data_IF_418583064887
#
_entry.id   IF_418583064887
#
_cell.length_a   1.000
_cell.length_b   1.000
_cell.length_c   1.000
_cell.angle_alpha   90.00
_cell.angle_beta   90.00
_cell.angle_gamma   90.00
#
_symmetry.space_group_name_H-M   'P 1'
#
loop_
_entity.id
_entity.type
_entity.pdbx_description
1 polymer ?
#
# COMPACT_ATOMS: atom_id res chain seq x y z
N UNK A 1 -10.67 -26.96 -36.74
CA UNK A 1 -9.42 -26.00 -35.77
C UNK A 1 -10.58 -25.90 -34.69
N UNK A 2 -10.27 -26.46 -33.67
CA UNK A 2 -10.22 -26.18 -32.46
C UNK A 2 -10.13 -24.84 -31.92
N UNK A 3 -10.94 -23.89 -30.80
CA UNK A 3 -11.65 -22.63 -30.42
C UNK A 3 -9.71 -22.36 -29.53
N UNK A 4 -9.28 -23.62 -29.14
CA UNK A 4 -7.64 -23.09 -28.25
C UNK A 4 -6.95 -22.62 -29.38
N UNK A 5 -6.69 -23.43 -30.43
CA UNK A 5 -5.83 -22.95 -31.61
C UNK A 5 -5.63 -21.67 -32.05
N UNK A 6 -7.33 -21.22 -32.39
CA UNK A 6 -7.38 -19.98 -32.63
C UNK A 6 -7.03 -18.66 -31.41
N UNK A 7 -7.41 -19.02 -30.22
CA UNK A 7 -7.17 -18.21 -29.62
C UNK A 7 -5.40 -18.07 -29.29
N UNK A 8 -4.52 -18.86 -29.06
CA UNK A 8 -3.21 -18.94 -29.21
C UNK A 8 -2.58 -18.29 -30.86
N UNK A 9 -3.19 -18.26 -31.97
CA UNK A 9 -2.86 -18.09 -33.32
C UNK A 9 -2.95 -16.55 -32.86
N UNK A 10 -4.03 -15.86 -32.74
CA UNK A 10 -4.52 -14.52 -32.30
C UNK A 10 -3.18 -13.99 -30.99
N UNK A 11 -3.08 -14.32 -30.07
CA UNK A 11 -1.98 -13.92 -29.11
C UNK A 11 -0.67 -13.79 -29.79
N UNK A 12 -0.27 -14.85 -30.41
CA UNK A 12 1.20 -14.67 -31.60
C UNK A 12 1.24 -13.93 -32.31
N UNK A 13 -0.41 -12.88 -33.06
CA UNK A 13 -0.41 -12.31 -33.76
C UNK A 13 0.06 -10.51 -33.29
N UNK A 14 -0.65 -10.37 -31.83
CA UNK A 14 -0.54 -9.82 -31.27
C UNK A 14 0.76 -9.54 -30.72
N UNK A 15 1.33 -10.19 -30.62
CA UNK A 15 2.71 -10.49 -30.12
C UNK A 15 3.67 -9.74 -31.14
N UNK A 16 4.01 -10.45 -32.48
CA UNK A 16 4.11 -10.17 -33.84
C UNK A 16 3.37 -8.76 -34.35
N UNK A 17 2.51 -8.25 -34.04
CA UNK A 17 2.07 -7.16 -34.32
C UNK A 17 2.61 -5.85 -34.08
N UNK A 18 3.29 -6.04 -32.31
CA UNK A 18 3.88 -5.07 -31.29
C UNK A 18 5.11 -4.81 -31.98
N UNK A 19 5.91 -6.03 -31.97
CA UNK A 19 7.10 -5.96 -32.56
C UNK A 19 7.56 -5.34 -33.97
N UNK A 20 6.50 -5.20 -34.94
CA UNK A 20 6.44 -5.28 -35.78
C UNK A 20 6.19 -3.42 -36.56
N UNK A 21 5.62 -3.03 -35.47
CA UNK A 21 5.18 -1.70 -35.33
C UNK A 21 6.65 -0.73 -35.15
N UNK A 22 7.62 -1.16 -34.18
CA UNK A 22 8.55 -0.75 -33.70
C UNK A 22 9.79 -0.92 -34.87
N UNK A 23 9.45 -1.95 -35.57
CA UNK A 23 10.57 -2.15 -36.78
C UNK A 23 10.01 -1.33 -38.15
N UNK A 24 8.69 -0.62 -38.33
CA UNK A 24 8.71 -0.55 -39.31
C UNK A 24 8.96 1.26 -39.65
N UNK A 25 9.63 2.04 -38.48
CA UNK A 25 10.21 3.40 -39.02
C UNK A 25 11.41 3.62 -39.28
N UNK A 26 12.06 3.17 -40.21
CA UNK A 26 13.16 3.72 -41.13
C UNK A 26 14.62 4.17 -40.19
N UNK A 27 15.69 3.83 -40.34
CA UNK A 27 16.98 4.20 -39.69
C UNK A 27 16.45 4.19 -38.37
N UNK A 28 17.63 3.43 -37.50
CA UNK A 28 18.22 3.26 -35.80
C UNK A 28 18.70 5.23 -35.75
N UNK A 29 17.74 5.62 -34.82
CA UNK A 29 18.37 6.92 -34.59
C UNK A 29 19.40 6.94 -34.09
N UNK A 30 20.64 7.16 -34.16
CA UNK A 30 21.68 7.71 -33.54
C UNK A 30 21.71 7.95 -32.11
N UNK A 31 22.03 7.55 -30.78
CA UNK A 31 22.02 7.43 -29.80
C UNK A 31 21.73 8.74 -28.76
N UNK A 32 22.72 9.92 -29.77
CA UNK A 32 22.71 11.38 -29.42
C UNK A 32 21.22 12.19 -29.57
N UNK A 33 20.41 11.29 -30.47
CA UNK A 33 19.31 12.06 -31.09
C UNK A 33 18.05 11.46 -29.79
N UNK A 34 18.02 10.78 -29.27
CA UNK A 34 17.32 9.86 -28.19
C UNK A 34 16.90 10.39 -26.86
N UNK A 35 18.18 11.20 -26.65
CA UNK A 35 18.51 12.18 -25.14
C UNK A 35 17.21 13.26 -25.38
N UNK A 36 16.45 13.36 -24.30
CA UNK A 36 15.39 14.13 -23.85
C UNK A 36 13.94 13.76 -25.12
N UNK A 37 14.09 12.31 -25.60
CA UNK A 37 12.83 12.27 -25.94
C UNK A 37 11.76 12.15 -24.88
N UNK A 38 10.55 12.14 -25.24
CA UNK A 38 9.34 11.40 -24.75
C UNK A 38 9.20 10.49 -24.43
N UNK A 39 9.07 9.39 -24.07
CA UNK A 39 9.08 7.80 -24.17
C UNK A 39 7.78 7.36 -24.40
N UNK A 40 6.60 7.96 -24.21
CA UNK A 40 4.57 8.22 -24.64
C UNK A 40 4.63 9.40 -25.23
N UNK A 41 5.30 9.64 -26.75
CA UNK A 41 4.67 10.65 -26.97
C UNK A 41 3.26 11.26 -27.48
N UNK A 42 2.57 10.52 -28.04
CA UNK A 42 1.22 10.17 -28.23
C UNK A 42 0.09 9.20 -27.48
N UNK A 43 0.15 8.77 -26.43
CA UNK A 43 -1.29 8.47 -25.44
C UNK A 43 -1.64 9.40 -25.11
N UNK A 44 -2.61 9.38 -25.06
CA UNK A 44 -3.79 10.24 -24.12
C UNK A 44 -4.17 9.75 -23.06
N UNK A 45 -3.86 9.95 -21.81
CA UNK A 45 -4.06 8.83 -20.37
C UNK A 45 -5.73 8.59 -20.25
N UNK A 46 -6.37 9.39 -20.61
CA UNK A 46 -7.62 9.46 -21.08
C UNK A 46 -8.41 7.99 -21.83
N UNK A 47 -7.51 7.51 -22.61
CA UNK A 47 -7.76 6.62 -23.53
C UNK A 47 -6.78 5.24 -22.51
N UNK A 48 -6.37 5.31 -21.69
CA UNK A 48 -5.45 4.33 -20.47
C UNK A 48 -6.97 3.41 -20.19
N UNK A 49 -7.22 2.39 -20.01
CA UNK A 49 -8.12 1.33 -19.24
C UNK A 49 -7.63 0.22 -18.47
N UNK A 50 -5.89 0.42 -19.04
CA UNK A 50 -5.71 -1.05 -18.04
C UNK A 50 -3.81 -0.35 -18.03
N UNK A 51 -3.63 -0.63 -16.70
CA UNK A 51 -1.93 -1.02 -16.33
C UNK A 51 -1.47 -2.04 -16.33
N UNK A 52 -0.76 -3.15 -16.98
CA UNK A 52 0.04 -4.06 -16.10
C UNK A 52 1.38 -3.78 -16.30
N UNK A 53 1.77 -4.46 -15.29
CA UNK A 53 3.90 -4.84 -15.28
C UNK A 53 3.89 -6.00 -14.67
N UNK A 54 4.40 -6.95 -15.81
CA UNK A 54 4.12 -8.33 -15.35
C UNK A 54 3.29 -9.04 -15.00
N UNK A 55 3.19 -9.59 -13.88
CA UNK A 55 2.31 -10.73 -13.06
C UNK A 55 2.25 -10.03 -11.83
N UNK A 56 3.06 -8.81 -11.83
CA UNK A 56 2.58 -8.13 -9.93
C UNK A 56 1.66 -7.25 -9.87
N UNK A 57 1.43 -6.34 -11.27
CA UNK A 57 0.20 -5.28 -10.96
C UNK A 57 -0.74 -5.59 -12.30
N UNK A 58 -2.23 -5.53 -11.87
CA UNK A 58 -2.83 -5.31 -13.09
C UNK A 58 -4.09 -4.48 -12.69
N UNK A 59 -4.02 -2.93 -13.20
CA UNK A 59 -4.96 -2.49 -12.97
C UNK A 59 -5.46 -2.04 -13.90
N UNK A 60 -6.82 -1.97 -13.67
CA UNK A 60 -7.92 -1.82 -14.71
C UNK A 60 -9.03 -0.53 -14.36
N UNK A 61 -9.94 -0.42 -15.14
CA UNK A 61 -10.84 0.53 -15.41
C UNK A 61 -12.04 -0.11 -15.57
N UNK A 62 -12.74 0.55 -14.50
CA UNK A 62 -14.33 -0.77 -14.05
C UNK A 62 -15.30 0.70 -14.02
N UNK A 63 -17.02 0.06 -14.47
CA UNK A 63 -17.50 0.85 -13.90
C UNK A 63 -17.34 1.55 -13.01
N UNK A 64 -17.10 1.52 -12.03
CA UNK A 64 -17.12 1.73 -10.21
C UNK A 64 -16.14 2.50 -10.15
N UNK A 65 -14.92 2.86 -11.07
CA UNK A 65 -13.16 3.06 -11.08
C UNK A 65 -12.97 2.11 -11.00
N UNK A 66 -11.57 2.88 -10.97
CA UNK A 66 -10.34 2.26 -11.10
C UNK A 66 -9.88 0.51 -9.93
N UNK A 67 -9.52 -0.64 -10.64
CA UNK A 67 -9.35 -1.16 -9.80
C UNK A 67 -8.10 -3.00 -9.69
N UNK A 68 -7.59 -2.97 -8.84
CA UNK A 68 -6.55 -4.17 -8.91
C UNK A 68 -6.86 -5.46 -9.19
N UNK A 69 -6.40 -5.57 -10.47
CA UNK A 69 -6.60 -7.00 -10.17
C UNK A 69 -6.44 -8.01 -9.70
N UNK A 70 -5.00 -7.74 -9.56
CA UNK A 70 -4.07 -8.81 -8.42
C UNK A 70 -4.24 -8.96 -7.57
N UNK A 71 -4.76 -8.09 -6.86
CA UNK A 71 -5.97 -7.67 -5.58
C UNK A 71 -7.19 -7.56 -5.50
N UNK A 72 -7.64 -8.70 -6.05
CA UNK A 72 -9.44 -9.14 -5.43
C UNK A 72 -9.69 -8.15 -6.37
N UNK A 73 -9.47 -7.04 -7.39
CA UNK A 73 -10.87 -6.15 -7.73
C UNK A 73 -10.71 -5.38 -7.02
N UNK A 74 -10.16 -5.42 -5.77
CA UNK A 74 -10.25 -3.81 -4.57
C UNK A 74 -10.04 -2.90 -5.51
N UNK A 75 -11.39 -1.81 -5.16
CA UNK A 75 -10.48 -0.01 -5.53
C UNK A 75 -9.00 -0.11 -5.24
N UNK A 76 -8.94 0.70 -6.29
CA UNK A 76 -6.99 0.90 -6.94
C UNK A 76 -7.21 2.65 -5.75
N UNK A 77 -5.90 2.81 -4.92
CA UNK A 77 -6.12 4.51 -5.06
C UNK A 77 -5.60 5.23 -5.76
N UNK A 78 -6.88 5.81 -5.86
CA UNK A 78 -7.62 7.13 -7.04
C UNK A 78 -5.68 7.98 -7.36
N UNK A 79 -5.05 8.38 -6.59
CA UNK A 79 -4.48 9.32 -5.93
C UNK A 79 -3.04 8.96 -6.31
N UNK A 80 -2.50 7.87 -5.74
CA UNK A 80 -1.52 7.53 -6.30
C UNK A 80 -1.54 7.03 -7.76
N UNK A 81 -2.39 6.46 -8.26
CA UNK A 81 -2.53 5.56 -9.65
C UNK A 81 -2.31 7.15 -10.81
N UNK A 82 -3.18 8.48 -10.43
CA UNK A 82 -3.12 9.47 -11.41
C UNK A 82 -1.57 9.91 -11.33
N UNK A 83 -0.77 9.94 -10.07
CA UNK A 83 0.75 10.94 -9.53
C UNK A 83 1.15 9.67 -10.51
N UNK A 84 1.21 8.51 -10.58
CA UNK A 84 2.18 7.83 -11.16
C UNK A 84 1.74 7.27 -13.02
N UNK A 85 0.56 7.45 -13.42
CA UNK A 85 -0.05 8.02 -15.13
C UNK A 85 0.95 9.49 -15.30
N UNK A 86 0.92 10.48 -14.66
CA UNK A 86 1.31 11.57 -14.72
C UNK A 86 2.43 11.85 -15.48
N UNK A 87 3.50 10.68 -14.27
CA UNK A 87 4.81 10.55 -14.21
C UNK A 87 5.43 9.91 -15.42
N UNK A 88 4.12 8.64 -16.36
CA UNK A 88 4.57 7.92 -17.24
C UNK A 88 4.45 9.26 -18.40
N UNK A 89 3.26 10.60 -18.60
CA UNK A 89 3.39 11.23 -19.85
C UNK A 89 4.71 12.18 -19.56
N UNK A 90 5.21 12.40 -18.75
CA UNK A 90 6.29 13.01 -18.40
C UNK A 90 7.80 12.44 -18.45
N UNK A 91 8.01 10.67 -19.02
CA UNK A 91 8.90 10.33 -18.91
C UNK A 91 9.51 10.25 -20.24
N UNK A 92 11.04 10.61 -20.15
CA UNK A 92 12.19 11.08 -21.19
C UNK A 92 13.02 9.95 -20.65
N UNK A 93 13.26 10.29 -22.43
CA UNK A 93 15.20 9.21 -22.32
C UNK A 93 15.84 10.23 -21.65
N UNK A 94 17.06 9.95 -20.51
CA UNK A 94 17.72 10.79 -20.06
C UNK A 94 19.26 10.31 -20.72
N UNK A 95 19.59 9.36 -20.90
CA UNK A 95 20.80 9.00 -21.24
C UNK A 95 20.25 7.72 -22.02
N UNK A 96 21.42 7.64 -23.39
CA UNK A 96 21.52 6.07 -23.84
C UNK A 96 22.72 5.55 -23.25
N UNK A 97 22.56 4.16 -23.09
CA UNK A 97 23.36 3.25 -22.37
C UNK A 97 23.40 2.32 -23.32
N UNK A 98 24.44 2.99 -24.17
CA UNK A 98 25.43 2.25 -25.12
C UNK A 98 26.18 0.93 -24.51
N UNK A 99 25.89 -0.46 -25.23
CA UNK A 99 26.60 -1.67 -24.77
C UNK A 99 26.03 -2.49 -23.37
N UNK A 100 25.36 -1.51 -22.93
CA UNK A 100 24.41 -2.27 -21.59
C UNK A 100 23.39 -3.34 -21.91
N UNK A 101 23.68 -4.60 -21.59
CA UNK A 101 22.91 -5.77 -21.73
C UNK A 101 21.47 -5.56 -20.63
N UNK A 102 20.20 -5.84 -20.53
CA UNK A 102 19.32 -5.87 -19.21
C UNK A 102 19.43 -7.12 -19.35
N UNK A 103 19.74 -7.83 -17.92
CA UNK A 103 19.92 -8.92 -17.53
C UNK A 103 18.27 -9.29 -17.43
N UNK A 104 17.40 -8.81 -16.87
CA UNK A 104 15.44 -9.04 -16.73
C UNK A 104 15.02 -8.08 -17.03
N UNK A 105 13.81 -7.92 -18.06
CA UNK A 105 12.78 -7.24 -18.23
C UNK A 105 11.45 -7.50 -17.55
N UNK A 106 10.60 -6.61 -17.18
CA UNK A 106 9.91 -6.82 -16.71
C UNK A 106 8.85 -5.42 -17.83
N UNK A 107 7.59 -5.96 -18.65
CA UNK A 107 6.87 -4.76 -19.52
C UNK A 107 5.99 -3.83 -18.59
N UNK A 108 5.80 -3.05 -18.48
CA UNK A 108 4.61 -2.13 -18.11
C UNK A 108 3.80 -1.71 -19.77
N UNK A 109 3.30 -2.36 -20.08
CA UNK A 109 1.95 -2.21 -20.64
C UNK A 109 0.58 -1.20 -20.19
N UNK A 110 -0.02 -0.42 -21.13
CA UNK A 110 -0.82 0.37 -21.37
C UNK A 110 -2.09 -0.42 -21.89
N UNK A 111 -3.19 -0.57 -22.00
CA UNK A 111 -3.88 -1.11 -22.92
C UNK A 111 -5.32 0.14 -22.79
N UNK A 112 -6.05 -0.20 -23.84
CA UNK A 112 -7.50 0.76 -23.75
C UNK A 112 -8.31 -0.26 -23.48
N UNK A 113 -9.61 0.36 -23.38
CA UNK A 113 -11.18 -0.35 -22.73
C UNK A 113 -11.14 -1.71 -23.52
N UNK A 114 -11.26 -1.91 -24.60
CA UNK A 114 -11.04 -3.49 -26.34
C UNK A 114 -9.71 -4.36 -25.84
N UNK A 115 -8.89 -4.04 -24.94
CA UNK A 115 -7.87 -4.37 -24.41
C UNK A 115 -6.60 -4.43 -25.65
N UNK A 116 -6.90 -3.70 -26.43
CA UNK A 116 -5.87 -2.84 -26.91
C UNK A 116 -4.39 -2.42 -26.77
N UNK A 117 -3.31 -2.93 -26.85
CA UNK A 117 -2.03 -2.52 -26.10
C UNK A 117 -1.66 -0.77 -27.49
N UNK A 118 -1.78 0.24 -26.04
CA UNK A 118 -1.82 1.38 -26.29
C UNK A 118 0.14 1.69 -26.56
N UNK A 119 0.82 1.17 -25.38
CA UNK A 119 2.13 1.08 -25.36
C UNK A 119 2.38 0.19 -24.81
N UNK A 120 3.68 0.03 -24.68
CA UNK A 120 4.85 -1.46 -24.22
C UNK A 120 5.77 -0.28 -23.68
N UNK A 121 6.25 -0.55 -22.35
CA UNK A 121 8.14 -0.24 -22.23
C UNK A 121 8.71 -1.45 -21.02
N UNK A 122 9.43 -2.18 -22.08
CA UNK A 122 9.98 -3.02 -21.18
C UNK A 122 11.22 -2.50 -20.06
N UNK A 123 11.10 -2.34 -19.29
CA UNK A 123 12.03 -1.70 -17.76
C UNK A 123 12.73 -2.84 -17.36
N UNK A 124 14.09 -2.81 -17.13
CA UNK A 124 15.48 -3.18 -16.83
C UNK A 124 15.76 -2.71 -15.33
N UNK A 125 16.80 -3.16 -14.54
CA UNK A 125 17.35 -2.65 -13.45
C UNK A 125 17.20 -1.25 -13.15
N UNK A 126 17.41 -0.70 -11.49
CA UNK A 126 17.62 0.63 -11.57
C UNK A 126 19.12 0.65 -11.55
N UNK A 127 19.09 2.37 -12.12
CA UNK A 127 20.44 2.70 -11.96
C UNK A 127 21.22 3.05 -10.74
N UNK A 128 22.56 1.84 -10.41
CA UNK A 128 22.98 2.02 -9.20
C UNK A 128 23.60 3.27 -8.28
N UNK A 129 23.52 4.62 -9.20
CA UNK A 129 24.36 5.68 -8.42
C UNK A 129 23.79 6.88 -8.80
N UNK A 130 22.20 6.44 -9.67
CA UNK A 130 21.48 7.61 -9.80
C UNK A 130 20.19 7.39 -9.62
N UNK A 131 19.84 7.39 -8.07
CA UNK A 131 18.45 6.36 -7.44
C UNK A 131 17.06 7.56 -8.05
N UNK A 132 16.75 8.03 -9.03
CA UNK A 132 15.96 8.31 -9.83
C UNK A 132 15.74 7.77 -11.42
N UNK A 133 17.19 6.90 -12.01
CA UNK A 133 17.07 6.66 -13.23
C UNK A 133 16.73 5.29 -13.55
N UNK A 134 15.98 4.59 -14.22
CA UNK A 134 15.57 3.57 -14.24
C UNK A 134 15.93 3.00 -15.58
N UNK A 135 16.85 1.58 -16.21
CA UNK A 135 17.51 1.27 -17.41
C UNK A 135 15.92 0.75 -18.51
N UNK A 136 15.75 0.93 -19.19
CA UNK A 136 14.80 0.62 -20.11
C UNK A 136 15.20 0.29 -21.55
N UNK A 137 13.93 0.01 -22.50
CA UNK A 137 14.44 -0.62 -23.96
C UNK A 137 13.50 0.21 -24.71
N UNK A 138 14.15 1.79 -25.74
CA UNK A 138 13.10 2.00 -25.57
C UNK A 138 13.78 2.44 -27.75
N UNK A 139 13.04 2.19 -28.72
CA UNK A 139 13.27 2.33 -30.20
C UNK A 139 14.82 1.34 -30.62
N UNK A 140 14.65 0.14 -29.98
CA UNK A 140 15.97 -1.20 -29.86
C UNK A 140 17.24 -0.67 -29.28
N UNK A 141 17.10 0.36 -28.61
CA UNK A 141 18.50 0.86 -27.60
C UNK A 141 18.12 0.59 -26.03
N UNK A 142 18.94 0.47 -25.32
CA UNK A 142 19.01 0.44 -23.76
C UNK A 142 19.40 1.94 -23.58
N UNK A 143 18.28 2.62 -22.34
CA UNK A 143 18.10 4.14 -22.52
C UNK A 143 17.86 4.32 -20.91
N UNK A 144 18.78 4.87 -20.30
CA UNK A 144 18.17 5.39 -18.61
C UNK A 144 16.86 6.52 -19.26
N UNK A 145 16.07 5.91 -18.14
CA UNK A 145 14.47 7.38 -18.28
C UNK A 145 14.80 7.72 -16.85
N UNK A 146 14.20 9.17 -17.47
CA UNK A 146 14.50 9.92 -16.45
C UNK A 146 13.97 9.71 -15.03
N UNK A 147 12.94 8.74 -14.45
CA UNK A 147 11.82 8.14 -13.43
C UNK A 147 12.22 6.78 -13.15
N UNK A 148 12.26 5.92 -12.17
CA UNK A 148 12.67 4.86 -11.80
C UNK A 148 11.49 4.07 -11.74
N UNK A 149 10.42 4.84 -12.14
CA UNK A 149 8.63 3.55 -11.82
C UNK A 149 8.69 2.83 -11.06
N UNK A 150 9.29 2.98 -9.51
CA UNK A 150 9.29 2.41 -8.25
C UNK A 150 7.80 1.62 -7.88
N UNK A 151 6.81 2.86 -8.55
CA UNK A 151 5.43 2.40 -7.82
C UNK A 151 5.33 1.27 -8.67
N UNK A 152 5.27 0.92 -10.06
CA UNK A 152 4.82 -0.56 -10.56
C UNK A 152 5.28 -1.54 -10.37
N UNK A 153 6.85 -1.48 -9.61
CA UNK A 153 7.32 -2.60 -9.23
C UNK A 153 7.14 -3.12 -8.35
N UNK A 154 5.93 -3.04 -7.49
CA UNK A 154 5.35 -3.25 -6.09
C UNK A 154 3.81 -4.03 -6.27
N UNK A 155 3.91 -4.84 -5.46
CA UNK A 155 2.93 -5.61 -5.19
C UNK A 155 0.99 -4.80 -5.66
N UNK A 156 -0.01 -5.82 -5.86
CA UNK A 156 -1.10 -4.90 -6.25
C UNK A 156 -1.76 -4.23 -4.68
N UNK A 157 -1.50 -4.88 -3.69
CA UNK A 157 -2.05 -4.83 -2.26
C UNK A 157 -1.54 -3.23 -2.01
N UNK A 158 -0.03 -2.90 -3.03
CA UNK A 158 -0.30 -1.47 -2.60
C UNK A 158 -0.39 -0.51 -3.13
N UNK A 159 -1.31 -0.93 -3.92
CA UNK A 159 -2.17 -0.11 -4.96
C UNK A 159 -3.61 0.14 -4.58
N UNK A 160 -3.92 -0.20 -3.54
CA UNK A 160 -5.53 -0.61 -2.99
C UNK A 160 -5.52 0.72 -1.68
N UNK A 161 -7.06 1.34 -2.24
CA UNK A 161 -7.24 2.12 -1.53
C UNK A 161 -7.49 1.72 -0.17
N UNK A 162 -6.80 2.46 0.60
CA UNK A 162 -6.91 1.98 2.48
C UNK A 162 -7.60 2.93 3.02
N UNK A 163 -8.41 3.89 2.49
CA UNK A 163 -9.61 4.62 3.45
C UNK A 163 -10.60 4.19 3.21
N UNK A 164 -11.35 3.28 4.11
CA UNK A 164 -12.43 2.50 4.28
C UNK A 164 -13.47 3.33 4.51
N UNK A 165 -13.32 4.58 5.68
CA UNK A 165 -14.42 5.26 6.26
C UNK A 165 -13.71 7.00 6.01
N UNK A 166 -14.29 8.07 6.35
CA UNK A 166 -14.01 9.21 6.51
C UNK A 166 -13.48 9.41 7.75
N UNK A 167 -13.04 8.26 8.08
CA UNK A 167 -12.11 8.97 9.43
C UNK A 167 -10.88 8.12 9.28
N UNK A 168 -10.03 9.10 9.59
CA UNK A 168 -8.21 8.83 9.35
C UNK A 168 -7.59 7.78 10.10
N UNK A 169 -8.33 7.12 11.78
CA UNK A 169 -7.59 6.58 12.65
C UNK A 169 -8.15 4.99 11.90
N UNK A 170 -9.49 5.00 11.19
CA UNK A 170 -9.46 3.45 10.78
C UNK A 170 -8.83 3.00 9.97
N UNK A 171 -7.97 2.29 9.69
CA UNK A 171 -6.82 1.85 8.79
C UNK A 171 -7.11 0.34 7.91
N UNK A 172 -7.30 0.35 7.16
CA UNK A 172 -7.21 -0.85 6.38
C UNK A 172 -6.02 -1.85 6.55
N UNK A 173 -5.88 -2.64 6.91
CA UNK A 173 -4.71 -3.92 7.17
C UNK A 173 -5.27 -4.98 5.73
N UNK A 174 -6.22 -5.40 5.85
CA UNK A 174 -6.09 -6.42 4.34
C UNK A 174 -7.68 -6.59 4.38
N UNK A 175 -7.99 -7.81 3.37
CA UNK A 175 -9.71 -8.30 3.30
C UNK A 175 -9.68 -9.14 3.62
N UNK A 176 -10.73 -9.94 4.48
CA UNK A 176 -10.98 -10.97 4.89
C UNK A 176 -11.41 -12.02 3.74
N UNK A 177 -10.55 -12.98 3.23
CA UNK A 177 -11.37 -13.45 2.09
C UNK A 177 -11.12 -15.82 2.73
N UNK A 178 -11.73 -15.88 2.09
CA UNK A 178 -12.00 -17.50 2.41
C UNK A 178 -12.17 -17.52 3.84
N UNK A 179 -12.93 -16.28 4.10
CA UNK A 179 -13.49 -17.16 6.05
C UNK A 179 -14.37 -17.16 6.20
N UNK A 180 -15.14 -18.36 7.36
CA UNK A 180 -16.35 -18.82 7.15
C UNK A 180 -17.14 -17.72 7.72
N UNK A 181 -18.34 -17.52 7.86
CA UNK A 181 -19.33 -16.82 8.36
C UNK A 181 -19.39 -16.85 9.83
N UNK A 182 -19.19 -17.58 10.61
CA UNK A 182 -19.15 -18.72 12.06
C UNK A 182 -17.64 -17.65 12.18
N UNK A 183 -16.69 -17.77 11.64
CA UNK A 183 -15.27 -17.05 12.58
C UNK A 183 -15.20 -15.68 11.79
N UNK A 184 -15.92 -15.30 11.03
CA UNK A 184 -16.32 -13.68 10.72
C UNK A 184 -17.17 -13.24 12.14
N UNK A 185 -17.80 -13.70 12.52
CA UNK A 185 -18.72 -13.82 14.02
C UNK A 185 -19.83 -12.32 13.44
N UNK A 186 -20.17 -12.24 12.64
CA UNK A 186 -21.16 -10.96 11.84
C UNK A 186 -22.88 -11.92 11.98
N UNK A 187 -22.65 -13.58 12.18
CA UNK A 187 -24.07 -13.94 11.95
C UNK A 187 -24.49 -13.70 14.21
N UNK A 188 -23.64 -14.49 15.09
CA UNK A 188 -23.61 -15.05 16.25
C UNK A 188 -22.46 -14.26 17.16
N UNK A 189 -21.66 -13.60 16.58
CA UNK A 189 -20.59 -13.23 17.73
C UNK A 189 -20.54 -11.48 17.33
N UNK A 190 -21.32 -10.81 16.88
CA UNK A 190 -21.38 -9.22 16.61
C UNK A 190 -20.69 -8.57 17.76
N UNK A 191 -19.53 -8.24 17.83
CA UNK A 191 -19.09 -7.49 18.96
C UNK A 191 -19.73 -5.82 19.65
N UNK A 192 -20.01 -5.25 18.06
CA UNK A 192 -20.79 -4.11 17.95
C UNK A 192 -21.28 -3.83 16.90
N UNK A 193 -21.91 -2.91 16.36
CA UNK A 193 -22.74 -2.05 15.25
C UNK A 193 -22.43 -0.75 15.82
N UNK A 194 -21.96 0.20 14.94
CA UNK A 194 -21.27 1.43 15.49
C UNK A 194 -21.72 2.19 14.36
N UNK A 195 -22.48 3.63 13.86
CA UNK A 195 -22.79 4.52 13.24
C UNK A 195 -21.84 5.21 13.04
N UNK A 196 -20.86 5.48 11.64
CA UNK A 196 -19.59 6.31 11.83
C UNK A 196 -20.12 7.30 11.35
N UNK A 197 -20.91 8.75 11.37
CA UNK A 197 -20.54 9.94 10.78
C UNK A 197 -19.70 10.30 10.47
N UNK A 198 -19.85 11.15 8.84
CA UNK A 198 -19.12 11.68 8.14
C UNK A 198 -20.16 12.20 6.71
N UNK A 199 -19.99 11.94 5.75
CA UNK A 199 -20.50 12.85 4.46
C UNK A 199 -21.80 12.21 4.06
N UNK A 200 -21.59 10.62 4.31
CA UNK A 200 -23.22 10.17 4.56
C UNK A 200 -22.31 9.01 5.94
N UNK A 201 -23.29 8.92 6.70
CA UNK A 201 -23.16 7.83 7.81
C UNK A 201 -23.60 6.28 7.40
N UNK A 202 -22.43 5.83 7.69
CA UNK A 202 -22.23 4.21 7.60
C UNK A 202 -22.06 3.70 8.79
N UNK A 203 -22.83 1.81 8.77
CA UNK A 203 -23.08 1.62 9.73
C UNK A 203 -21.73 0.67 9.49
N UNK A 204 -21.01 0.06 10.61
CA UNK A 204 -19.77 -0.73 10.66
C UNK A 204 -20.41 -1.92 11.27
N UNK A 205 -20.16 -2.90 11.02
CA UNK A 205 -20.35 -4.24 12.22
C UNK A 205 -19.12 -4.96 12.40
N UNK A 206 -19.02 -4.63 13.67
CA UNK A 206 -17.34 -5.14 13.83
C UNK A 206 -17.61 -6.47 14.67
N UNK A 207 -16.53 -7.16 13.91
CA UNK A 207 -16.72 -8.98 14.02
C UNK A 207 -15.90 -9.69 15.22
N UNK A 208 -15.08 -11.20 14.81
CA UNK A 208 -14.56 -11.35 15.82
C UNK A 208 -13.15 -11.22 15.53
N UNK A 209 -12.24 -11.29 16.53
CA UNK A 209 -10.93 -11.47 16.29
C UNK A 209 -10.36 -12.62 15.14
N UNK A 210 -9.77 -11.86 14.86
CA UNK A 210 -8.77 -13.18 13.33
C UNK A 210 -7.87 -14.00 14.02
N UNK A 211 -7.64 -14.76 13.79
CA UNK A 211 -7.59 -16.39 14.11
C UNK A 211 -5.96 -15.56 14.50
N UNK A 212 -5.36 -15.98 15.68
CA UNK A 212 -4.05 -16.11 15.92
C UNK A 212 -3.61 -14.25 16.11
N UNK A 213 -4.32 -13.59 15.83
CA UNK A 213 -3.96 -12.20 16.36
C UNK A 213 -4.88 -11.64 16.79
N UNK A 214 -4.54 -10.01 16.88
CA UNK A 214 -5.50 -8.68 17.83
C UNK A 214 -6.03 -8.14 16.96
N UNK A 215 -5.91 -8.22 15.69
CA UNK A 215 -6.67 -7.38 14.89
C UNK A 215 -8.36 -8.35 14.70
N UNK A 216 -9.41 -7.41 14.11
CA UNK A 216 -10.89 -7.47 13.82
C UNK A 216 -11.38 -7.77 12.62
N UNK A 217 -12.35 -8.16 12.44
CA UNK A 217 -12.94 -8.09 11.13
C UNK A 217 -14.31 -7.21 11.01
N UNK A 218 -14.37 -6.45 10.08
CA UNK A 218 -14.49 -5.33 9.89
C UNK A 218 -15.48 -5.09 9.23
N UNK A 219 -17.05 -4.85 9.18
CA UNK A 219 -17.78 -4.78 7.43
C UNK A 219 -18.64 -3.48 7.64
N UNK A 220 -18.77 -2.59 6.40
CA UNK A 220 -19.73 -1.94 6.33
C UNK A 220 -20.97 -2.16 5.89
N UNK A 221 -21.83 -1.45 6.07
CA UNK A 221 -23.53 -1.58 5.50
C UNK A 221 -23.88 -1.79 4.13
N UNK A 222 -22.75 -1.08 3.18
CA UNK A 222 -23.28 -0.82 1.81
C UNK A 222 -22.02 -1.29 1.42
N UNK A 223 -21.19 -2.32 1.71
CA UNK A 223 -19.41 -2.80 1.47
C UNK A 223 -19.47 -4.62 0.85
N UNK A 224 -19.04 -4.67 -0.14
CA UNK A 224 -18.80 -6.20 -0.74
C UNK A 224 -18.09 -6.58 0.26
N UNK A 225 -16.78 -5.97 0.62
CA UNK A 225 -15.82 -6.44 1.26
C UNK A 225 -15.90 -6.24 2.99
N UNK A 226 -15.43 -7.34 3.49
CA UNK A 226 -15.17 -7.47 4.75
C UNK A 226 -13.44 -7.36 4.77
N UNK A 227 -13.17 -6.35 5.84
CA UNK A 227 -12.15 -5.80 5.97
C UNK A 227 -11.59 -5.94 7.37
N UNK A 228 -10.15 -6.43 7.24
CA UNK A 228 -9.39 -7.02 8.49
C UNK A 228 -8.88 -5.23 9.08
N UNK A 229 -8.94 -4.76 10.17
CA UNK A 229 -8.52 -3.59 10.90
C UNK A 229 -7.70 -3.67 12.45
N UNK A 230 -6.64 -3.35 12.61
CA UNK A 230 -6.25 -3.37 13.98
C UNK A 230 -7.21 -2.93 15.00
N UNK A 231 -7.05 -3.70 15.84
CA UNK A 231 -7.53 -3.99 17.21
C UNK A 231 -7.87 -2.37 17.97
N UNK A 232 -6.73 -1.57 17.98
CA UNK A 232 -6.91 0.00 18.15
C UNK A 232 -7.28 0.82 17.41
N UNK A 233 -7.91 1.03 16.04
CA UNK A 233 -9.41 1.47 15.27
C UNK A 233 -10.11 1.08 15.45
N UNK A 234 -10.44 -0.69 16.02
CA UNK A 234 -11.74 -0.63 16.45
C UNK A 234 -12.44 -0.20 18.18
N UNK A 235 -11.00 -0.33 18.79
CA UNK A 235 -11.06 0.26 20.22
C UNK A 235 -11.60 1.48 20.49
N UNK A 236 -11.25 2.47 19.68
CA UNK A 236 -11.51 3.55 19.50
C UNK A 236 -13.63 3.94 19.23
N UNK A 237 -13.94 2.84 18.40
CA UNK A 237 -15.24 2.92 18.24
C UNK A 237 -16.33 1.73 19.31
N UNK A 238 -15.66 1.39 20.25
CA UNK A 238 -16.26 0.41 21.48
C UNK A 238 -16.25 1.61 22.57
N UNK A 239 -17.73 1.82 23.34
CA UNK A 239 -18.07 2.17 24.28
C UNK A 239 -16.80 1.21 25.42
N UNK A 240 -16.13 2.41 25.71
CA UNK A 240 -15.49 2.32 27.23
C UNK A 240 -16.36 1.63 28.16
N UNK A 241 -15.60 0.27 28.53
CA UNK A 241 -16.35 -0.46 29.95
C UNK A 241 -16.20 0.34 30.69
N UNK A 242 -17.08 0.49 31.15
CA UNK A 242 -17.40 1.03 32.94
C UNK A 242 -16.32 0.78 33.84
N UNK A 243 -15.30 2.07 34.22
CA UNK A 243 -14.27 1.86 35.18
C UNK A 243 -14.54 0.55 35.96
N UNK A 244 -13.52 -0.34 36.22
CA UNK A 244 -13.84 -1.50 37.43
C UNK A 244 -13.69 -0.34 38.47
N UNK A 245 -15.00 -0.55 39.41
CA UNK A 245 -14.83 0.01 40.39
C UNK A 245 -14.02 -1.15 41.47
N UNK A 246 -12.66 -0.98 41.78
CA UNK A 246 -11.71 -1.59 42.79
C UNK A 246 -12.81 -1.43 44.00
N UNK A 247 -13.26 -3.09 44.00
CA UNK A 247 -13.70 -3.40 45.48
C UNK A 247 -12.27 -3.77 46.07
N UNK A 248 -12.17 -2.35 47.22
CA UNK A 248 -11.46 -1.79 48.03
C UNK A 248 -11.85 -3.07 48.98
N UNK A 249 -11.28 -4.56 48.93
CA UNK A 249 -11.04 -5.33 50.46
C UNK A 249 -10.94 -4.59 51.54
N UNK A 250 -11.89 -4.32 52.12
CA UNK A 250 -12.27 -3.66 54.14
C UNK A 250 -11.63 -5.18 54.99
N UNK A 251 -10.15 -5.21 54.64
CA UNK A 251 -9.70 -5.66 55.81
C UNK A 251 -10.42 -5.42 56.81
N UNK A 252 -11.06 -6.08 57.56
CA UNK A 252 -11.44 -5.96 59.24
C UNK A 252 -10.70 -6.41 59.80
N UNK A 253 -9.97 -5.52 60.27
CA UNK A 253 -9.23 -5.68 61.39
C UNK A 253 -9.48 -5.56 62.19
N UNK A 254 -9.63 -6.86 63.39
CA UNK A 254 -9.91 -7.03 64.42
C UNK A 254 -9.02 -6.46 65.64
N UNK A 255 -9.82 -5.93 66.80
CA UNK A 255 -9.46 -5.02 67.88
C UNK A 255 -8.94 -6.13 69.26
N UNK A 256 -7.63 -5.99 69.03
CA UNK A 256 -7.28 -6.68 70.12
C UNK A 256 -6.09 -5.37 71.00
N UNK A 257 -6.32 -4.73 72.07
CA UNK A 257 -6.09 -3.98 73.50
C UNK A 257 -4.87 -4.31 73.97
N UNK A 258 -3.88 -3.77 74.09
CA UNK A 258 -3.03 -3.46 75.26
C UNK A 258 -1.87 -1.82 74.94
N UNK A 259 -2.33 -1.15 76.22
CA UNK A 259 -1.68 -0.11 76.30
C UNK A 259 -0.58 -0.53 77.28
N UNK A 260 0.57 0.93 78.04
CA UNK A 260 0.72 1.30 77.42
C UNK A 260 2.40 1.22 78.09
N UNK A 261 3.57 2.43 77.44
CA UNK A 261 4.96 3.19 78.59
C UNK A 261 6.10 3.91 77.33
N UNK A 262 5.55 5.15 77.22
CA UNK A 262 7.22 5.96 77.50
C UNK A 262 8.33 5.80 77.27
N UNK A 263 9.04 6.61 76.41
CA UNK A 263 9.69 7.69 76.70
C UNK A 263 10.49 8.29 74.80
N UNK A 264 10.32 9.75 75.46
CA UNK A 264 11.43 10.55 74.29
C UNK A 264 13.11 10.32 75.03
N UNK A 265 13.56 10.93 74.47
CA UNK A 265 13.86 11.76 73.46
C UNK A 265 15.20 11.91 72.43
N UNK A 266 15.06 12.68 71.34
CA UNK A 266 15.93 13.31 70.18
C UNK A 266 17.32 13.80 70.75
N UNK A 267 18.63 14.04 70.38
CA UNK A 267 18.58 14.82 69.07
C UNK A 267 19.41 14.73 67.93
N UNK A 268 19.59 15.10 67.04
CA UNK A 268 20.10 16.42 66.10
C UNK A 268 21.30 16.14 65.19
N UNK A 269 21.48 16.46 64.26
CA UNK A 269 22.64 17.02 63.63
C UNK A 269 23.47 16.28 62.10
N UNK A 270 23.76 16.05 61.40
CA UNK A 270 23.98 17.48 60.37
C UNK A 270 24.27 17.38 59.05
N UNK A 271 24.20 17.80 58.30
CA UNK A 271 24.60 18.18 57.00
C UNK A 271 25.77 18.78 56.92
N UNK A 272 26.54 18.17 55.87
CA UNK A 272 26.62 18.97 54.47
C UNK A 272 27.07 18.62 53.17
N UNK A 273 26.50 19.23 52.36
CA UNK A 273 26.68 19.62 50.51
C UNK A 273 28.62 20.43 50.80
N UNK A 274 29.39 20.28 49.98
CA UNK A 274 28.97 20.65 48.43
C UNK A 274 30.09 20.43 47.50
N UNK A 275 30.09 20.69 46.27
CA UNK A 275 31.23 21.15 45.42
C UNK A 275 31.56 19.85 44.65
N UNK A 276 30.81 20.49 43.22
CA UNK A 276 31.72 21.10 42.05
C UNK A 276 33.20 20.61 42.21
N UNK A 277 33.31 20.14 40.45
CA UNK A 277 34.46 20.81 39.49
C UNK A 277 34.35 20.31 38.33
N UNK A 278 33.78 20.83 37.07
CA UNK A 278 34.59 21.28 35.83
C UNK A 278 35.91 21.56 35.71
N UNK A 279 36.55 21.66 34.94
CA UNK A 279 36.70 21.30 33.69
C UNK A 279 37.71 21.01 32.26
N UNK A 280 36.95 20.52 31.15
CA UNK A 280 38.46 20.81 30.10
C UNK A 280 39.20 20.19 29.74
N UNK A 281 39.06 19.88 28.14
CA UNK A 281 39.48 20.33 26.76
C UNK A 281 40.79 19.29 26.53
N UNK A 282 40.77 19.61 25.30
CA UNK A 282 41.61 19.00 23.93
C UNK A 282 42.40 17.46 23.66
N UNK A 283 41.90 17.30 22.98
CA UNK A 283 42.71 17.16 21.72
C UNK A 283 41.68 16.72 20.25
#
# INVERSE_FOLDING_TARGET
MTTKNLVVLVGAAAVLGGAAWCLSSGSKPSGAKLNGKAIFPKIEMSEVARVEFGDKLKLASSDKGWVVETYHNYPADHVKLTENLLKLTELKVGQVARGKKLESTDALTLKDASGKELASLQLGEKHAKWGHGRYATFAGETVLVSDSLDAFGSDGKSWVETKIVDTPWISFKDIAEGVSEEDLGFATGVVAKVTIAGDTNRVATIGNKVKDGSDRYFKLDNSEWVYIVPEYSVDKLLPKPPPEEKKEEVKEEAKEEAKPEKEEPKPAQEAPKPEQEEPAKAA
#
